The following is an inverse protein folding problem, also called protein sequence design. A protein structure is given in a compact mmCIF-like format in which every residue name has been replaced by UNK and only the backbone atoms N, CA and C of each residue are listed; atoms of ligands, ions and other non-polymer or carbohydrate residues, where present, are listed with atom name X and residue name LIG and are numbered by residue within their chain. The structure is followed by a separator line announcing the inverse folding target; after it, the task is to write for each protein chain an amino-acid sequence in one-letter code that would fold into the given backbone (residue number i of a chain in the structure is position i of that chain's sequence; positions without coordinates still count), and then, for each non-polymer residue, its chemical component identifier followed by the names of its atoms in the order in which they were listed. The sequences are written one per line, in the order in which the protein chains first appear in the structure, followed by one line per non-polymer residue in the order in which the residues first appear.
data_IF_354765956830
#
_entry.id   IF_354765956830
#
_cell.length_a   1.000
_cell.length_b   1.000
_cell.length_c   1.000
_cell.angle_alpha   90.00
_cell.angle_beta   90.00
_cell.angle_gamma   90.00
#
_symmetry.space_group_name_H-M   'P 1'
#
loop_
_entity.id
_entity.type
_entity.pdbx_description
1 polymer ?
#
# COMPACT_ATOMS: atom_id res chain seq x y z
N UNK A 1 -9.51 -14.11 -8.83
CA UNK A 1 -8.87 -13.34 -9.38
C UNK A 1 -8.08 -13.32 -10.42
N UNK A 2 -7.67 -13.03 -11.95
CA UNK A 2 -6.76 -13.26 -12.28
C UNK A 2 -5.29 -12.45 -12.02
N UNK A 3 -4.68 -13.21 -11.92
CA UNK A 3 -3.14 -12.09 -11.48
C UNK A 3 -3.24 -10.74 -13.05
N UNK A 4 -2.45 -9.74 -12.03
CA UNK A 4 -2.20 -8.50 -12.74
C UNK A 4 -3.37 -7.58 -13.55
N UNK A 5 -4.56 -8.18 -12.79
CA UNK A 5 -5.96 -7.59 -13.36
C UNK A 5 -5.64 -6.15 -12.76
N UNK A 6 -4.94 -5.77 -11.57
CA UNK A 6 -4.79 -4.38 -10.89
C UNK A 6 -4.18 -3.71 -11.42
N UNK A 7 -2.71 -4.05 -12.42
CA UNK A 7 -1.78 -3.81 -13.23
C UNK A 7 -2.88 -2.88 -14.32
N UNK A 8 -2.87 -3.77 -15.25
CA UNK A 8 -3.94 -3.51 -16.25
C UNK A 8 -4.79 -2.49 -15.93
N UNK A 9 -5.03 -1.98 -14.76
CA UNK A 9 -6.10 -1.18 -15.20
C UNK A 9 -5.55 0.54 -14.46
N UNK A 10 -4.74 0.04 -13.91
CA UNK A 10 -3.25 1.78 -13.37
C UNK A 10 -3.13 1.72 -14.90
N UNK A 11 -3.13 3.35 -14.77
CA UNK A 11 -2.09 3.87 -15.92
C UNK A 11 -0.84 4.02 -15.86
N UNK A 12 -0.40 4.81 -16.45
CA UNK A 12 1.59 5.12 -16.27
C UNK A 12 1.86 5.87 -15.04
N UNK A 13 1.38 7.03 -14.50
CA UNK A 13 1.52 7.14 -13.22
C UNK A 13 1.48 6.61 -11.92
N UNK A 14 0.08 5.64 -12.01
CA UNK A 14 -0.48 5.14 -11.28
C UNK A 14 0.28 3.82 -10.79
N UNK A 15 0.94 3.07 -12.56
CA UNK A 15 2.01 2.28 -12.10
C UNK A 15 3.44 2.59 -11.27
N UNK A 16 3.33 3.71 -11.81
CA UNK A 16 5.23 4.07 -11.10
C UNK A 16 4.84 4.30 -9.94
N UNK A 17 3.80 5.00 -9.17
CA UNK A 17 3.32 5.14 -8.07
C UNK A 17 3.25 3.66 -7.15
N UNK A 18 2.70 3.33 -7.85
CA UNK A 18 2.34 1.54 -7.39
C UNK A 18 4.54 0.76 -7.13
N UNK A 19 5.32 1.16 -8.12
CA UNK A 19 6.55 0.33 -8.32
C UNK A 19 7.29 1.19 -6.42
N UNK A 20 7.33 2.66 -6.62
CA UNK A 20 7.84 3.58 -6.20
C UNK A 20 7.23 3.37 -4.51
N UNK A 21 5.93 2.79 -4.33
CA UNK A 21 5.46 2.89 -2.76
C UNK A 21 5.96 0.92 -2.36
N UNK A 22 6.32 0.33 -3.59
CA UNK A 22 6.58 -1.19 -2.49
C UNK A 22 8.13 -0.83 -2.95
N UNK A 23 9.02 -0.37 -3.39
CA UNK A 23 10.21 0.44 -2.58
C UNK A 23 10.35 0.94 -1.25
N UNK A 24 9.69 2.21 -0.93
CA UNK A 24 9.47 2.52 -0.21
C UNK A 24 8.91 1.57 1.24
N UNK A 25 7.86 0.86 1.18
CA UNK A 25 7.27 -0.10 1.85
C UNK A 25 8.37 -1.22 2.37
N UNK A 26 9.87 -1.23 1.77
CA UNK A 26 10.92 -2.09 2.42
C UNK A 26 11.33 -1.14 3.79
N UNK A 27 11.28 0.52 4.18
CA UNK A 27 12.18 0.81 4.89
C UNK A 27 10.64 1.19 6.11
N UNK A 28 10.87 0.84 7.23
CA UNK A 28 10.63 0.87 8.66
C UNK A 28 10.06 2.23 8.79
N UNK A 29 10.97 2.88 8.68
CA UNK A 29 10.58 4.57 8.93
C UNK A 29 9.20 5.00 8.36
N UNK A 30 9.12 4.37 6.93
CA UNK A 30 7.65 4.72 6.08
C UNK A 30 6.42 3.82 6.71
N UNK A 31 6.46 2.98 7.85
CA UNK A 31 5.71 1.76 7.78
C UNK A 31 4.47 2.29 9.46
N UNK A 32 3.47 2.15 9.21
CA UNK A 32 2.76 3.08 10.86
C UNK A 32 2.67 2.04 11.43
N UNK A 33 2.55 2.30 12.60
CA UNK A 33 2.86 1.29 14.22
C UNK A 33 0.91 0.70 13.93
N UNK A 34 1.34 -0.62 14.32
CA UNK A 34 0.11 -1.51 14.15
C UNK A 34 -0.76 -0.97 15.46
N UNK A 35 -0.27 -0.68 16.56
CA UNK A 35 -1.23 -0.23 17.69
C UNK A 35 -1.61 0.91 17.47
N UNK A 36 -1.03 2.03 17.00
CA UNK A 36 -1.63 3.25 16.56
C UNK A 36 -2.46 3.21 15.50
N UNK A 37 -2.47 2.36 14.71
CA UNK A 37 -3.84 2.21 13.15
C UNK A 37 -4.91 1.67 14.22
N UNK A 38 -4.79 1.03 15.19
CA UNK A 38 -5.88 -0.11 16.01
C UNK A 38 -6.33 0.95 16.73
N UNK A 39 -5.86 1.67 17.14
CA UNK A 39 -5.92 2.63 18.32
C UNK A 39 -7.02 3.84 17.79
N UNK A 40 -6.64 4.50 16.27
CA UNK A 40 -6.96 5.44 15.55
C UNK A 40 -7.97 4.60 15.04
N UNK A 41 -8.10 3.73 14.26
CA UNK A 41 -9.60 2.97 13.44
C UNK A 41 -10.48 2.26 14.52
N UNK A 42 -10.45 2.16 15.55
CA UNK A 42 -11.18 0.90 16.53
C UNK A 42 -12.47 0.31 16.26
N UNK A 43 -12.87 0.56 14.81
CA UNK A 43 -13.72 -0.70 13.94
C UNK A 43 -13.46 -1.18 12.79
N UNK A 44 -12.12 -0.91 12.93
CA UNK A 44 -11.79 -1.69 11.59
C UNK A 44 -10.87 -3.21 11.34
N UNK A 45 -10.91 -3.19 12.75
CA UNK A 45 -10.13 -5.03 12.69
C UNK A 45 -11.98 -5.93 13.79
#
# INVERSE_FOLDING_TARGET
MRDGDLWNRLNKTEQEELLDTLEESGDPENLLDHEAMKSKHQKWL
#
